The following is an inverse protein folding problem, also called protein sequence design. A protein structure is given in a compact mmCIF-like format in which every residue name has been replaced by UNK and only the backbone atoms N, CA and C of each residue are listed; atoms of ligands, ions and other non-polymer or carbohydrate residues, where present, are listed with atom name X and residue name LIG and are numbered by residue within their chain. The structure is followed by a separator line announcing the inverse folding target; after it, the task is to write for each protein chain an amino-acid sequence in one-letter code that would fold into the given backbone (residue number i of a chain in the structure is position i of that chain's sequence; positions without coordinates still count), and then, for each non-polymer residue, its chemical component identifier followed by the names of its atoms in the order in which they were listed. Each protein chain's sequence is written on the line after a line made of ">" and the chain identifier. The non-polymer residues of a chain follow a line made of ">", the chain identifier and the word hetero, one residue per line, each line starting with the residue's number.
data_IF_963097517714
#
_entry.id   IF_963097517714
#
_cell.length_a   1.000
_cell.length_b   1.000
_cell.length_c   1.000
_cell.angle_alpha   90.00
_cell.angle_beta   90.00
_cell.angle_gamma   90.00
#
_symmetry.space_group_name_H-M   'P 1'
#
loop_
_entity.id
_entity.type
_entity.pdbx_description
1 polymer ?
#
# COMPACT_ATOMS: atom_id res chain seq x y z
N UNK A 1 32.77 30.63 75.18
CA UNK A 1 31.89 31.21 74.68
C UNK A 1 31.76 31.47 72.80
N UNK A 2 30.92 30.62 72.06
CA UNK A 2 30.85 30.09 71.05
C UNK A 2 29.48 30.77 70.53
N UNK A 3 29.63 31.24 69.97
CA UNK A 3 27.91 31.63 69.05
C UNK A 3 27.30 31.15 68.34
N UNK A 4 26.58 30.07 67.89
CA UNK A 4 26.02 29.35 66.93
C UNK A 4 24.76 30.53 66.11
N UNK A 5 25.11 30.82 64.92
CA UNK A 5 24.52 31.45 63.93
C UNK A 5 23.24 30.42 63.50
N UNK A 6 22.25 30.71 63.82
CA UNK A 6 21.34 30.00 62.99
C UNK A 6 21.09 30.52 61.50
N UNK A 7 21.25 29.75 60.31
CA UNK A 7 20.88 30.04 59.17
C UNK A 7 19.12 29.66 58.63
N UNK A 8 18.45 30.72 58.25
CA UNK A 8 16.95 30.28 57.77
C UNK A 8 17.01 30.60 56.31
N UNK A 9 16.88 29.46 56.19
CA UNK A 9 16.87 29.48 54.58
C UNK A 9 14.97 29.26 54.19
N UNK A 10 14.67 31.04 53.41
CA UNK A 10 13.92 30.63 52.92
C UNK A 10 13.63 30.04 51.66
N UNK A 11 12.60 29.22 51.74
CA UNK A 11 12.24 28.54 50.16
C UNK A 11 11.29 28.90 49.41
N UNK A 12 11.66 29.50 48.44
CA UNK A 12 10.53 30.19 47.58
C UNK A 12 10.41 29.31 46.78
N UNK A 13 9.01 28.61 46.81
CA UNK A 13 8.36 27.65 46.04
C UNK A 13 7.44 28.64 44.79
N UNK A 14 8.69 28.32 43.55
CA UNK A 14 7.47 28.61 42.56
C UNK A 14 6.84 27.69 42.03
N UNK A 15 6.01 27.96 42.12
CA UNK A 15 4.32 26.85 41.53
C UNK A 15 4.19 27.06 40.10
N UNK A 16 4.84 26.20 39.20
CA UNK A 16 5.26 26.41 37.69
C UNK A 16 3.30 25.48 37.50
N UNK A 17 2.71 26.37 37.04
CA UNK A 17 0.97 25.81 36.28
C UNK A 17 1.62 25.48 34.97
N UNK A 18 1.50 24.50 34.55
CA UNK A 18 1.88 23.42 33.72
C UNK A 18 0.26 23.31 32.73
N UNK A 19 0.19 24.49 31.55
CA UNK A 19 -0.80 24.29 30.84
C UNK A 19 -0.71 22.84 30.21
N UNK A 20 -1.51 21.66 31.01
CA UNK A 20 -1.63 20.74 29.94
C UNK A 20 -2.23 20.27 28.99
N UNK A 21 -1.21 21.02 27.78
CA UNK A 21 -1.75 21.05 26.08
C UNK A 21 -2.85 19.40 26.15
N UNK A 22 -4.14 20.03 25.98
CA UNK A 22 -4.83 19.03 25.48
C UNK A 22 -4.51 17.95 24.34
N UNK A 23 -4.07 16.94 24.11
CA UNK A 23 -3.76 16.25 23.24
C UNK A 23 -4.66 16.52 22.13
N UNK A 24 -4.28 17.11 20.97
CA UNK A 24 -5.08 17.48 19.35
C UNK A 24 -4.92 16.00 18.92
N UNK A 25 -6.96 15.68 18.96
CA UNK A 25 -6.93 14.59 18.55
C UNK A 25 -6.44 14.90 17.28
N UNK A 26 -5.22 14.11 16.90
CA UNK A 26 -5.19 13.98 15.01
C UNK A 26 -6.37 13.26 14.21
N UNK A 27 -6.30 13.81 13.30
CA UNK A 27 -7.63 13.51 12.35
C UNK A 27 -7.69 12.70 11.82
N UNK A 28 -8.33 11.44 12.20
CA UNK A 28 -8.25 9.71 11.23
C UNK A 28 -7.98 10.43 9.46
N UNK A 29 -6.95 9.61 9.13
CA UNK A 29 -7.12 9.54 7.77
C UNK A 29 -8.23 8.85 6.83
N UNK A 30 -9.01 9.00 6.81
CA UNK A 30 -10.10 7.89 5.60
C UNK A 30 -9.58 8.02 4.32
N UNK A 31 -9.31 6.74 4.00
CA UNK A 31 -9.17 6.25 2.65
C UNK A 31 -10.32 5.84 2.11
N UNK A 32 -10.34 5.92 0.61
CA UNK A 32 -11.75 5.71 -0.13
C UNK A 32 -11.22 4.97 -1.53
N UNK A 33 -11.98 4.15 -2.05
CA UNK A 33 -11.84 3.51 -3.75
C UNK A 33 -12.61 4.25 -4.51
N UNK A 34 -12.45 4.32 -5.82
CA UNK A 34 -12.90 5.01 -6.52
C UNK A 34 -12.72 4.22 -7.65
N UNK A 35 -14.20 3.41 -8.11
CA UNK A 35 -13.67 2.53 -9.64
C UNK A 35 -14.04 3.25 -10.30
N UNK A 36 -12.95 3.02 -11.62
CA UNK A 36 -13.24 3.53 -12.96
C UNK A 36 -14.06 3.22 -13.75
N UNK A 37 -14.89 4.06 -14.29
CA UNK A 37 -15.87 3.34 -15.48
C UNK A 37 -15.56 3.04 -16.26
N UNK A 38 -14.23 3.04 -16.51
CA UNK A 38 -13.19 2.13 -18.06
C UNK A 38 -13.41 0.86 -17.26
N UNK A 39 -14.07 0.01 -18.61
CA UNK A 39 -14.10 -1.31 -18.83
C UNK A 39 -11.94 -1.81 -19.15
N UNK A 40 -11.97 -2.85 -18.97
CA UNK A 40 -10.54 -3.22 -19.79
C UNK A 40 -10.38 -4.33 -20.42
N UNK A 41 -12.03 -4.92 -20.49
CA UNK A 41 -12.01 -6.18 -21.32
C UNK A 41 -11.27 -7.73 -20.54
N UNK A 42 -10.48 -7.12 -19.54
CA UNK A 42 -9.85 -8.73 -19.36
C UNK A 42 -10.48 -9.34 -18.14
N UNK A 43 -10.17 -10.81 -17.90
CA UNK A 43 -10.95 -11.72 -17.35
C UNK A 43 -9.81 -12.09 -16.68
N UNK A 44 -9.99 -12.37 -15.11
CA UNK A 44 -8.87 -13.12 -14.37
C UNK A 44 -8.89 -12.61 -13.14
N UNK A 45 -7.78 -13.26 -12.50
CA UNK A 45 -7.49 -13.15 -10.71
C UNK A 45 -6.18 -12.70 -10.73
N UNK A 46 -5.79 -12.18 -9.36
CA UNK A 46 -4.05 -12.07 -9.08
C UNK A 46 -3.62 -11.08 -9.85
N UNK A 47 -3.78 -9.84 -10.50
CA UNK A 47 -3.44 -9.22 -11.27
C UNK A 47 -2.07 -8.41 -10.45
N UNK A 48 -0.95 -8.51 -11.28
CA UNK A 48 0.39 -7.46 -11.11
C UNK A 48 0.64 -6.49 -11.98
N UNK A 49 0.88 -4.93 -11.59
CA UNK A 49 0.54 -4.02 -12.35
C UNK A 49 2.09 -3.23 -12.13
N UNK A 50 2.60 -2.83 -13.24
CA UNK A 50 3.88 -2.00 -13.37
C UNK A 50 3.56 -0.93 -14.49
N UNK A 51 3.97 0.71 -14.10
CA UNK A 51 3.38 1.40 -14.99
C UNK A 51 4.76 1.43 -15.56
N UNK A 52 4.81 1.50 -17.60
CA UNK A 52 5.58 1.12 -18.51
C UNK A 52 5.08 2.25 -19.85
N UNK A 53 5.84 3.36 -19.06
CA UNK A 53 5.77 4.57 -20.49
C UNK A 53 4.67 5.29 -19.70
N UNK A 54 3.92 5.01 -21.06
CA UNK A 54 2.43 5.81 -20.68
C UNK A 54 1.05 4.25 -20.90
N UNK A 55 1.76 2.70 -20.70
CA UNK A 55 0.26 2.16 -20.72
C UNK A 55 0.53 1.45 -18.80
N UNK A 56 -0.02 0.78 -18.83
CA UNK A 56 0.28 -0.27 -17.67
C UNK A 56 0.02 -1.03 -17.56
N UNK A 57 1.14 -2.37 -17.75
CA UNK A 57 1.45 -3.57 -17.87
C UNK A 57 0.59 -4.72 -17.18
N UNK A 58 -0.12 -5.19 -17.09
CA UNK A 58 -0.82 -6.04 -16.49
C UNK A 58 -0.64 -7.82 -16.41
N UNK A 59 0.12 -8.23 -15.73
CA UNK A 59 0.45 -10.16 -15.36
C UNK A 59 -0.61 -10.35 -14.88
N UNK A 60 -1.37 -11.63 -14.91
CA UNK A 60 -2.84 -12.20 -14.88
C UNK A 60 -2.92 -13.21 -15.06
N UNK A 61 -3.26 -14.75 -14.32
CA UNK A 61 -3.58 -15.60 -14.22
C UNK A 61 -5.18 -15.43 -15.23
N UNK A 62 -5.36 -15.86 -16.52
CA UNK A 62 -6.10 -15.55 -17.68
C UNK A 62 -6.71 -17.20 -17.96
N UNK A 63 -7.73 -17.64 -16.67
CA UNK A 63 -8.07 -19.12 -17.00
C UNK A 63 -7.83 -20.12 -17.17
N UNK A 64 -7.63 -21.23 -18.71
CA UNK A 64 -6.84 -22.70 -18.39
C UNK A 64 -5.54 -22.07 -19.25
N UNK A 65 -5.50 -20.91 -20.13
CA UNK A 65 -4.25 -20.16 -20.87
C UNK A 65 -2.93 -20.26 -19.78
N UNK A 66 -3.60 -20.30 -18.55
CA UNK A 66 -2.03 -19.62 -17.75
C UNK A 66 -2.24 -17.83 -17.27
N UNK A 67 -1.00 -17.91 -17.15
CA UNK A 67 -0.59 -15.76 -16.40
C UNK A 67 -0.62 -15.75 -18.41
N UNK A 68 -1.40 -14.37 -18.56
CA UNK A 68 -1.31 -13.54 -19.12
C UNK A 68 -1.02 -11.65 -19.24
N UNK A 69 -0.45 -11.52 -19.82
CA UNK A 69 0.62 -10.14 -19.93
C UNK A 69 -0.26 -9.40 -20.75
N UNK A 70 -0.50 -8.15 -20.46
CA UNK A 70 -1.52 -6.95 -21.50
C UNK A 70 -1.00 -5.70 -20.45
N UNK A 71 -0.86 -4.78 -22.15
CA UNK A 71 -0.72 -2.97 -21.74
C UNK A 71 -1.51 -2.53 -21.80
N UNK A 72 -2.53 -2.35 -20.95
CA UNK A 72 -3.65 -1.16 -21.05
C UNK A 72 -2.85 0.30 -20.74
N UNK A 73 -3.56 1.36 -21.77
CA UNK A 73 -3.48 2.73 -22.54
C UNK A 73 -4.33 3.17 -20.81
N UNK A 74 -4.42 4.67 -20.60
CA UNK A 74 -5.00 5.47 -19.74
C UNK A 74 -6.59 5.31 -20.13
N UNK A 75 -6.91 4.94 -21.28
CA UNK A 75 -8.43 4.89 -21.90
C UNK A 75 -8.56 3.58 -21.82
N UNK A 76 -7.97 3.01 -21.13
CA UNK A 76 -8.05 0.89 -20.82
C UNK A 76 -8.48 0.25 -22.00
N UNK A 77 -8.19 0.57 -23.04
CA UNK A 77 -7.80 -0.30 -23.87
C UNK A 77 -6.47 -1.35 -23.89
N UNK A 78 -6.73 -2.06 -23.58
CA UNK A 78 -5.68 -2.99 -23.59
C UNK A 78 -5.20 -4.32 -24.53
N UNK A 79 -3.97 -4.30 -25.11
CA UNK A 79 -3.26 -5.25 -25.93
C UNK A 79 -2.68 -6.35 -24.83
N UNK A 80 -2.74 -7.72 -25.86
CA UNK A 80 -1.79 -8.58 -25.30
C UNK A 80 -0.53 -8.52 -25.90
N UNK A 81 -0.10 -8.97 -24.82
CA UNK A 81 1.90 -9.07 -24.95
C UNK A 81 1.92 -10.24 -24.69
N UNK A 82 3.36 -10.56 -25.95
CA UNK A 82 3.85 -11.85 -26.14
C UNK A 82 4.58 -12.55 -24.75
N UNK A 83 4.37 -13.63 -24.38
CA UNK A 83 5.07 -14.48 -22.90
C UNK A 83 6.42 -15.23 -23.94
N UNK A 84 7.60 -15.05 -23.36
CA UNK A 84 8.77 -15.28 -23.57
C UNK A 84 9.07 -16.57 -22.75
N UNK A 85 8.62 -16.90 -22.12
CA UNK A 85 8.48 -18.05 -21.38
C UNK A 85 7.49 -18.62 -20.77
N UNK A 86 7.74 -19.38 -19.47
CA UNK A 86 7.09 -19.41 -18.15
C UNK A 86 6.81 -18.37 -17.48
N UNK A 87 5.54 -17.81 -16.92
CA UNK A 87 4.90 -17.39 -15.72
C UNK A 87 4.41 -18.06 -14.50
N UNK A 88 4.76 -17.84 -13.21
CA UNK A 88 3.40 -18.58 -12.08
C UNK A 88 2.80 -17.96 -11.87
N UNK A 89 1.78 -18.20 -11.20
CA UNK A 89 0.37 -17.67 -10.46
C UNK A 89 0.80 -16.87 -9.38
N UNK A 90 -0.32 -16.17 -8.79
CA UNK A 90 0.46 -14.66 -8.14
C UNK A 90 1.74 -13.96 -8.22
N UNK A 91 1.49 -13.71 -9.12
CA UNK A 91 2.86 -13.17 -9.78
C UNK A 91 3.38 -11.63 -9.24
N UNK A 92 4.57 -11.46 -8.84
CA UNK A 92 5.15 -10.18 -8.58
C UNK A 92 6.21 -10.58 -9.18
N UNK A 93 6.72 -8.73 -9.85
CA UNK A 93 8.20 -8.49 -10.42
C UNK A 93 8.61 -7.62 -9.82
N UNK A 94 10.04 -7.47 -9.30
CA UNK A 94 10.94 -6.17 -9.22
C UNK A 94 11.79 -5.89 -9.77
N UNK A 95 12.96 -4.73 -9.79
CA UNK A 95 13.89 -4.42 -9.92
C UNK A 95 15.14 -4.71 -8.99
N UNK A 96 16.00 -5.42 -8.50
CA UNK A 96 17.09 -6.00 -7.15
C UNK A 96 17.72 -4.82 -6.95
N UNK A 97 18.35 -4.45 -6.62
CA UNK A 97 19.54 -3.44 -6.02
C UNK A 97 20.21 -3.62 -6.85
N UNK A 98 20.77 -3.96 -7.50
CA UNK A 98 21.95 -4.72 -8.29
C UNK A 98 21.34 -4.27 -10.14
N UNK A 99 20.21 -3.88 -9.96
CA UNK A 99 19.70 -3.56 -12.07
C UNK A 99 19.53 -4.59 -12.04
N UNK A 100 19.28 -5.91 -11.59
CA UNK A 100 18.39 -7.38 -11.98
C UNK A 100 17.17 -7.15 -11.99
N UNK A 101 16.29 -7.78 -12.46
CA UNK A 101 14.73 -8.71 -12.58
C UNK A 101 14.55 -9.38 -12.10
N UNK A 102 14.04 -9.67 -11.07
CA UNK A 102 13.20 -10.85 -10.15
C UNK A 102 11.69 -10.91 -10.03
N UNK A 103 11.06 -12.35 -10.55
CA UNK A 103 9.94 -12.19 -10.31
C UNK A 103 9.88 -13.37 -9.16
N UNK A 104 8.59 -13.35 -8.29
CA UNK A 104 7.94 -13.89 -7.28
C UNK A 104 6.54 -14.47 -7.43
N UNK A 105 6.53 -15.67 -7.38
CA UNK A 105 5.24 -16.25 -7.73
C UNK A 105 5.06 -17.82 -6.88
N UNK A 106 3.88 -18.17 -6.83
CA UNK A 106 3.34 -19.18 -6.26
C UNK A 106 3.65 -20.75 -7.57
N UNK A 107 4.15 -21.40 -7.26
CA UNK A 107 4.04 -22.81 -7.86
C UNK A 107 3.33 -24.16 -7.04
N UNK A 108 2.19 -24.48 -8.15
CA UNK A 108 1.83 -26.01 -7.45
C UNK A 108 3.11 -26.93 -8.15
N UNK A 109 3.01 -27.96 -7.38
CA UNK A 109 3.97 -29.39 -7.84
C UNK A 109 2.89 -30.03 -8.78
N UNK A 110 3.25 -30.26 -9.73
CA UNK A 110 2.69 -30.83 -11.34
C UNK A 110 3.72 -32.41 -10.31
N UNK A 111 3.91 -32.77 -9.99
CA UNK A 111 5.07 -34.13 -9.54
C UNK A 111 3.00 -35.38 -8.96
N UNK A 112 2.98 -36.01 -9.62
CA UNK A 112 1.89 -36.76 -9.51
C UNK A 112 2.12 -36.81 -7.89
N UNK A 113 1.04 -37.31 -6.91
CA UNK A 113 0.87 -37.52 -5.15
C UNK A 113 1.55 -36.71 -4.40
N UNK A 114 2.43 -35.33 -5.03
CA UNK A 114 3.42 -34.66 -4.40
C UNK A 114 2.58 -33.49 -3.43
N UNK A 115 1.26 -33.04 -4.29
CA UNK A 115 0.44 -31.63 -3.24
C UNK A 115 0.84 -30.81 -2.82
N UNK A 116 1.69 -30.33 -3.35
CA UNK A 116 2.51 -28.91 -2.36
C UNK A 116 2.24 -28.13 -3.73
N UNK A 117 2.34 -26.77 -3.06
CA UNK A 117 2.46 -25.61 -3.25
C UNK A 117 3.72 -25.42 -2.56
N UNK A 118 4.92 -23.61 -3.63
CA UNK A 118 5.64 -22.92 -2.97
C UNK A 118 5.68 -22.06 -3.17
N UNK A 119 6.34 -20.86 -2.25
CA UNK A 119 6.73 -19.35 -2.86
C UNK A 119 8.13 -19.34 -3.66
N UNK A 120 8.42 -19.05 -4.80
CA UNK A 120 9.68 -19.20 -5.42
C UNK A 120 9.95 -18.35 -6.49
N UNK A 121 11.18 -17.92 -6.90
CA UNK A 121 11.46 -16.82 -7.44
C UNK A 121 12.38 -17.37 -8.73
N UNK A 122 12.40 -16.37 -9.56
CA UNK A 122 13.42 -16.93 -10.62
C UNK A 122 13.44 -15.67 -11.50
N UNK A 123 15.20 -15.64 -12.02
CA UNK A 123 15.40 -14.77 -12.76
C UNK A 123 14.28 -14.28 -13.75
N UNK A 124 13.75 -13.08 -14.18
CA UNK A 124 13.15 -12.12 -15.65
C UNK A 124 14.17 -12.25 -16.55
N UNK A 125 13.78 -13.05 -18.15
CA UNK A 125 14.10 -13.58 -19.10
C UNK A 125 14.30 -12.48 -20.07
N UNK A 126 13.99 -11.38 -19.51
CA UNK A 126 13.66 -10.11 -20.50
C UNK A 126 13.72 -9.06 -19.23
N UNK A 127 14.04 -7.70 -19.60
CA UNK A 127 13.84 -6.34 -18.64
C UNK A 127 11.97 -5.69 -18.64
N UNK A 128 11.22 -6.80 -19.48
CA UNK A 128 10.04 -6.84 -19.29
C UNK A 128 9.22 -7.64 -18.68
N UNK A 129 9.90 -8.77 -17.82
CA UNK A 129 9.42 -10.05 -17.05
C UNK A 129 8.46 -10.36 -17.60
N UNK A 130 8.11 -10.55 -19.28
CA UNK A 130 7.12 -11.37 -19.66
C UNK A 130 7.28 -12.75 -19.84
N UNK A 131 8.90 -13.57 -19.25
CA UNK A 131 8.92 -14.83 -18.68
C UNK A 131 10.07 -15.30 -17.69
N UNK A 132 10.16 -16.22 -17.04
CA UNK A 132 10.86 -16.17 -15.82
C UNK A 132 11.75 -17.62 -16.75
N UNK A 133 12.64 -17.71 -15.77
CA UNK A 133 13.97 -18.45 -15.68
C UNK A 133 13.32 -19.87 -14.92
N UNK A 134 14.82 -20.32 -14.46
CA UNK A 134 14.80 -21.46 -13.69
C UNK A 134 14.42 -20.85 -12.46
N UNK A 135 13.17 -21.72 -11.54
CA UNK A 135 13.11 -20.87 -10.25
C UNK A 135 13.65 -21.51 -8.90
N UNK A 136 13.63 -20.98 -7.86
CA UNK A 136 14.44 -21.04 -6.86
C UNK A 136 13.19 -21.26 -5.64
N UNK A 137 13.09 -22.31 -4.85
CA UNK A 137 12.00 -22.23 -3.86
C UNK A 137 12.68 -20.95 -2.84
N UNK A 138 12.07 -19.61 -2.11
CA UNK A 138 12.70 -18.51 -1.57
C UNK A 138 12.87 -18.86 -0.29
N UNK A 139 11.96 -19.95 0.64
CA UNK A 139 12.11 -20.17 1.76
C UNK A 139 11.77 -21.46 1.90
N UNK A 140 12.42 -22.43 2.63
CA UNK A 140 11.98 -23.77 2.52
C UNK A 140 10.33 -23.70 4.00
N UNK A 141 10.41 -22.82 4.49
CA UNK A 141 9.25 -22.80 4.89
C UNK A 141 8.15 -22.69 4.48
N UNK A 142 7.97 -22.03 3.39
CA UNK A 142 7.28 -21.34 1.98
C UNK A 142 7.06 -22.93 1.01
N UNK A 143 7.46 -23.71 1.62
CA UNK A 143 6.83 -25.11 0.72
C UNK A 143 5.80 -25.66 1.86
N UNK A 144 4.53 -25.76 0.82
CA UNK A 144 3.50 -26.37 1.84
C UNK A 144 2.45 -27.49 1.29
N UNK A 145 1.73 -27.78 1.87
CA UNK A 145 0.69 -28.85 1.31
C UNK A 145 -0.22 -27.91 0.97
N UNK A 146 -0.66 -28.39 -0.69
CA UNK A 146 -1.99 -27.34 -0.86
C UNK A 146 -3.16 -27.44 0.09
N UNK A 147 -3.53 -28.40 0.84
CA UNK A 147 -4.53 -28.38 1.44
C UNK A 147 -4.31 -28.15 2.71
N UNK A 148 -3.35 -27.85 3.18
CA UNK A 148 -3.13 -27.39 4.68
C UNK A 148 -2.89 -26.40 5.23
N UNK A 149 -2.41 -25.16 4.39
CA UNK A 149 -2.01 -23.67 4.45
C UNK A 149 -1.81 -22.95 3.09
N UNK A 150 -1.93 -21.78 3.56
CA UNK A 150 -1.12 -20.48 3.35
C UNK A 150 -2.12 -20.07 1.52
N UNK A 151 -1.92 -19.23 1.15
CA UNK A 151 -2.80 -18.65 0.55
C UNK A 151 -1.61 -18.54 -0.73
N UNK A 152 -0.52 -18.04 0.11
CA UNK A 152 0.90 -17.74 -0.81
C UNK A 152 0.86 -16.73 -1.07
N UNK A 153 0.18 -16.14 -2.07
CA UNK A 153 -0.06 -14.05 -2.85
C UNK A 153 1.40 -14.05 -2.34
N UNK A 154 2.27 -14.05 -2.97
CA UNK A 154 3.77 -13.28 -2.55
C UNK A 154 3.62 -11.59 -3.08
N UNK A 155 4.25 -11.02 -2.20
CA UNK A 155 4.59 -9.32 -2.47
C UNK A 155 5.69 -9.24 -2.36
N UNK A 156 6.72 -8.27 -3.19
CA UNK A 156 8.51 -8.22 -3.01
C UNK A 156 8.52 -6.59 -3.15
N UNK A 157 8.97 -6.32 -2.33
CA UNK A 157 9.71 -4.68 -1.69
C UNK A 157 10.82 -4.36 -1.49
N UNK A 158 12.03 -3.66 -1.95
CA UNK A 158 13.20 -3.16 -2.20
C UNK A 158 12.87 -2.54 -1.06
N UNK A 159 13.73 -2.47 0.29
CA UNK A 159 13.76 -1.70 1.81
C UNK A 159 15.05 -0.92 1.45
N UNK A 160 14.76 0.17 2.26
CA UNK A 160 15.69 1.59 2.07
C UNK A 160 16.71 1.27 2.76
N UNK A 161 17.52 -0.07 3.38
CA UNK A 161 19.06 -0.64 3.20
C UNK A 161 19.08 -1.57 1.60
N UNK A 162 18.59 -1.80 0.53
CA UNK A 162 18.85 -2.61 -0.30
C UNK A 162 18.46 -3.93 -0.08
N UNK A 163 17.78 -4.12 0.88
CA UNK A 163 17.15 -5.96 0.87
C UNK A 163 15.95 -5.69 0.26
N UNK A 164 15.32 -7.02 0.00
CA UNK A 164 14.27 -7.26 -0.58
C UNK A 164 13.43 -8.30 0.93
N UNK A 165 12.04 -7.50 0.78
CA UNK A 165 10.91 -8.21 1.54
C UNK A 165 9.96 -8.68 1.06
N UNK A 166 9.97 -9.89 1.13
CA UNK A 166 8.64 -10.98 1.20
C UNK A 166 7.56 -10.65 1.46
N UNK A 167 6.49 -10.19 1.21
CA UNK A 167 5.25 -10.60 2.00
C UNK A 167 4.45 -11.65 1.80
N UNK A 168 4.00 -12.53 2.50
CA UNK A 168 3.28 -13.74 1.76
C UNK A 168 2.14 -14.51 3.02
N UNK A 169 1.08 -14.19 2.43
CA UNK A 169 -0.36 -14.75 3.58
C UNK A 169 0.13 -16.39 4.00
N UNK A 170 0.25 -16.73 5.03
CA UNK A 170 0.28 -17.71 5.89
C UNK A 170 -1.07 -18.15 6.88
N UNK A 171 -1.78 -19.35 6.34
CA UNK A 171 -2.52 -19.84 7.51
C UNK A 171 -1.98 -20.98 8.72
N UNK A 172 -1.62 -20.50 10.07
CA UNK A 172 -1.19 -21.30 10.43
C UNK A 172 -1.51 -22.35 11.20
N UNK A 173 -3.58 -21.78 11.07
CA UNK A 173 -4.40 -23.42 11.60
C UNK A 173 -5.34 -23.42 10.63
N UNK A 174 -6.28 -24.32 10.73
CA UNK A 174 -7.61 -24.49 9.55
C UNK A 174 -8.75 -24.02 10.45
N UNK A 175 -8.64 -24.07 11.64
CA UNK A 175 -9.99 -24.18 13.07
C UNK A 175 -10.19 -22.75 13.08
N UNK A 176 -10.13 -21.87 12.45
CA UNK A 176 -10.14 -20.36 13.21
C UNK A 176 -11.15 -20.04 11.83
N UNK A 177 -12.35 -19.13 12.14
CA UNK A 177 -12.55 -17.97 11.23
C UNK A 177 -11.37 -17.09 10.82
N UNK A 178 -11.40 -16.42 9.73
CA UNK A 178 -10.12 -15.61 9.58
C UNK A 178 -8.48 -16.36 10.28
N UNK A 179 -8.30 -17.56 9.33
CA UNK A 179 -6.94 -17.68 10.39
C UNK A 179 -5.68 -17.34 9.13
N UNK A 180 -6.00 -16.61 7.69
CA UNK A 180 -5.08 -16.08 7.46
C UNK A 180 -4.10 -14.91 8.17
N UNK A 181 -2.70 -14.94 7.68
CA UNK A 181 -1.87 -13.59 8.17
C UNK A 181 -0.69 -13.56 7.51
N UNK A 182 -0.71 -12.49 7.84
CA UNK A 182 0.31 -11.47 6.50
C UNK A 182 1.98 -12.03 7.37
N UNK A 183 3.14 -12.99 6.84
CA UNK A 183 3.94 -13.00 7.68
C UNK A 183 5.18 -11.93 6.14
N UNK A 184 6.17 -11.60 6.90
CA UNK A 184 7.49 -11.38 6.01
C UNK A 184 8.69 -11.91 5.98
N UNK A 185 9.74 -11.98 5.08
CA UNK A 185 10.39 -12.83 5.05
C UNK A 185 11.41 -11.61 4.29
N UNK A 186 12.88 -11.66 4.96
CA UNK A 186 13.89 -11.03 4.04
C UNK A 186 15.18 -11.29 3.88
N UNK A 187 15.55 -11.18 2.78
CA UNK A 187 16.84 -11.26 1.76
C UNK A 187 18.18 -10.40 1.59
N UNK A 188 19.09 -10.42 1.70
CA UNK A 188 19.98 -9.46 1.23
C UNK A 188 20.35 -9.47 -0.42
N UNK A 189 19.98 -11.19 -1.18
CA UNK A 189 20.04 -11.12 -2.32
C UNK A 189 18.80 -11.46 -3.33
N UNK A 190 18.05 -11.04 -2.63
CA UNK A 190 16.57 -11.46 -3.03
C UNK A 190 15.94 -13.12 -3.88
N UNK A 191 17.03 -13.76 -3.50
CA UNK A 191 16.89 -15.25 -3.56
C UNK A 191 16.58 -16.37 -2.53
N UNK A 192 17.32 -16.25 -1.68
CA UNK A 192 17.17 -16.58 -0.11
C UNK A 192 16.68 -15.79 1.06
N UNK A 193 15.34 -16.14 1.67
CA UNK A 193 14.83 -15.39 2.27
C UNK A 193 15.05 -16.66 3.81
N UNK A 194 14.81 -15.84 4.80
CA UNK A 194 14.84 -15.72 5.92
C UNK A 194 13.27 -15.11 6.95
N UNK A 195 12.81 -15.78 7.91
CA UNK A 195 11.72 -15.25 8.06
C UNK A 195 11.35 -14.41 9.20
N UNK A 196 10.82 -13.10 8.97
CA UNK A 196 11.15 -11.90 9.83
C UNK A 196 10.33 -12.27 10.86
N UNK A 197 10.69 -12.01 12.79
CA UNK A 197 9.40 -12.30 13.87
C UNK A 197 8.41 -11.64 13.91
N UNK A 198 7.15 -12.62 13.85
CA UNK A 198 5.77 -11.92 14.18
C UNK A 198 5.04 -11.57 12.92
N UNK A 199 4.02 -11.80 13.48
CA UNK A 199 3.17 -11.11 11.91
C UNK A 199 2.94 -9.82 11.48
N UNK A 200 2.52 -9.55 10.18
CA UNK A 200 2.15 -8.21 9.36
C UNK A 200 0.96 -7.64 9.94
N UNK A 201 -0.11 -8.68 9.88
CA UNK A 201 -1.41 -8.25 10.06
C UNK A 201 -1.72 -9.90 10.23
N UNK A 202 -3.00 -9.65 10.83
CA UNK A 202 -4.04 -10.68 11.59
C UNK A 202 -5.44 -10.56 11.49
N UNK A 203 -6.17 -10.93 11.48
CA UNK A 203 -7.66 -11.28 11.06
C UNK A 203 -8.49 -11.34 9.67
N UNK A 204 -7.29 -12.52 9.01
CA UNK A 204 -7.91 -12.88 7.72
C UNK A 204 -7.78 -11.98 6.93
N UNK A 205 -6.36 -11.19 6.59
CA UNK A 205 -5.98 -10.89 5.77
C UNK A 205 -5.40 -11.40 4.46
N UNK A 206 -5.77 -10.99 3.22
CA UNK A 206 -5.24 -11.91 1.92
C UNK A 206 -4.81 -11.22 1.15
N UNK A 207 -4.12 -11.82 -0.14
CA UNK A 207 -4.04 -10.71 -1.44
C UNK A 207 -3.24 -9.41 -1.14
N UNK A 208 -1.80 -9.54 -0.28
CA UNK A 208 -1.47 -7.95 -0.44
C UNK A 208 -0.57 -7.92 -1.22
N UNK A 209 -0.86 -6.67 -1.62
CA UNK A 209 0.03 -5.57 -2.29
C UNK A 209 0.56 -4.54 -1.10
N UNK A 210 1.81 -5.09 -0.95
CA UNK A 210 2.98 -3.78 -0.38
C UNK A 210 3.80 -2.44 -1.18
N UNK A 211 3.40 -1.01 -1.09
CA UNK A 211 3.45 0.19 -1.99
C UNK A 211 4.61 0.81 -1.09
N UNK A 212 5.79 1.29 -1.79
CA UNK A 212 6.42 2.36 -1.41
C UNK A 212 6.50 3.53 -1.62
N UNK A 213 5.09 4.61 -0.69
CA UNK A 213 5.02 5.80 -1.26
C UNK A 213 6.27 6.56 -1.69
N UNK A 214 5.99 7.54 -2.05
CA UNK A 214 7.50 8.81 -2.82
C UNK A 214 7.85 9.82 -1.28
N UNK A 215 7.03 9.52 -0.57
CA UNK A 215 7.42 10.38 0.71
C UNK A 215 8.34 9.45 1.48
N UNK A 216 8.14 7.91 1.18
CA UNK A 216 8.53 7.15 2.14
C UNK A 216 8.29 5.87 2.94
N UNK A 217 6.71 6.59 2.96
CA UNK A 217 5.94 5.81 3.93
C UNK A 217 5.44 4.24 3.47
N UNK A 218 4.73 3.38 4.17
CA UNK A 218 4.49 2.03 3.58
C UNK A 218 3.47 1.92 3.20
N UNK A 219 2.70 1.29 2.48
CA UNK A 219 0.67 1.56 2.10
C UNK A 219 0.94 -0.13 1.68
N UNK A 220 0.08 -0.68 2.31
CA UNK A 220 -0.59 -2.01 2.17
C UNK A 220 -2.00 -1.75 1.84
N UNK A 221 -2.37 -2.17 0.52
CA UNK A 221 -3.73 -2.53 -0.21
C UNK A 221 -3.64 -4.57 -0.22
N UNK A 222 -4.72 -4.71 0.29
CA UNK A 222 -4.88 -5.99 0.67
C UNK A 222 -6.90 -6.23 0.89
N UNK A 223 -7.32 -7.95 0.42
CA UNK A 223 -8.27 -8.25 0.33
C UNK A 223 -8.85 -8.84 2.18
N UNK A 224 -10.05 -9.17 2.52
CA UNK A 224 -10.08 -9.76 3.27
C UNK A 224 -10.41 -11.41 3.20
N UNK A 225 -10.02 -12.61 4.17
CA UNK A 225 -10.01 -13.77 3.41
C UNK A 225 -11.00 -14.19 3.50
N UNK A 226 -11.76 -15.35 2.48
CA UNK A 226 -13.17 -16.03 1.83
C UNK A 226 -13.41 -16.21 3.03
N UNK A 227 -13.07 -16.92 4.40
CA UNK A 227 -13.50 -17.76 5.55
C UNK A 227 -13.73 -16.24 6.53
N UNK A 228 -13.49 -14.70 6.14
CA UNK A 228 -14.00 -14.34 7.21
C UNK A 228 -15.00 -13.26 6.94
N UNK A 229 -15.97 -13.15 7.81
CA UNK A 229 -17.47 -12.41 7.79
C UNK A 229 -18.55 -12.83 6.67
N UNK A 230 -18.95 -11.94 6.28
CA UNK A 230 -19.95 -11.96 5.44
C UNK A 230 -19.45 -12.86 3.68
N UNK A 231 -18.69 -13.07 3.99
CA UNK A 231 -18.01 -14.25 2.57
C UNK A 231 -17.86 -13.29 1.64
N UNK A 232 -18.42 -11.86 1.55
CA UNK A 232 -18.18 -11.00 0.23
C UNK A 232 -16.60 -10.72 0.37
N UNK A 233 -15.27 -10.84 -0.40
CA UNK A 233 -14.11 -10.08 0.10
C UNK A 233 -14.47 -8.48 -0.55
N UNK A 234 -13.88 -7.82 -0.16
CA UNK A 234 -13.82 -6.20 0.35
C UNK A 234 -12.65 -5.70 0.43
N UNK A 235 -11.65 -4.84 -0.26
CA UNK A 235 -10.04 -4.38 -0.26
C UNK A 235 -10.45 -3.01 1.20
N UNK A 236 -9.34 -3.25 1.45
CA UNK A 236 -8.73 -2.71 2.48
C UNK A 236 -7.30 -2.21 2.33
N UNK A 237 -6.87 -1.11 3.33
CA UNK A 237 -5.52 -0.22 3.56
C UNK A 237 -4.91 -0.50 4.29
N UNK A 238 -3.84 -0.20 4.65
CA UNK A 238 -2.86 -0.45 5.72
C UNK A 238 -1.69 0.82 5.69
N UNK A 239 -0.99 1.85 6.55
CA UNK A 239 0.01 2.49 6.53
C UNK A 239 0.73 1.74 7.55
N UNK A 240 2.25 2.20 7.62
CA UNK A 240 3.17 1.84 7.94
C UNK A 240 4.63 2.64 7.51
N UNK A 241 5.39 2.97 9.05
CA UNK A 241 6.21 3.70 8.83
C UNK A 241 7.82 2.48 8.42
N UNK A 242 7.69 2.13 8.79
CA UNK A 242 8.70 0.71 8.79
C UNK A 242 8.88 -0.81 7.80
N UNK A 243 7.20 -0.99 7.34
CA UNK A 243 7.07 -2.26 7.14
C UNK A 243 6.81 -3.42 7.67
N UNK A 244 6.83 -3.07 8.96
CA UNK A 244 6.86 -4.48 9.99
C UNK A 244 5.94 -4.41 11.04
N UNK A 245 5.57 -3.12 11.35
CA UNK A 245 4.22 -2.23 12.38
C UNK A 245 3.24 -1.38 11.32
N UNK A 246 2.07 -2.50 11.55
CA UNK A 246 1.32 -2.20 10.51
C UNK A 246 -0.02 -1.17 11.30
N UNK A 247 -0.58 -0.13 10.93
CA UNK A 247 -2.07 0.50 11.25
C UNK A 247 -2.44 -0.73 11.11
N UNK A 248 -3.90 -0.10 11.82
CA UNK A 248 -5.10 -1.46 11.57
C UNK A 248 -6.06 -1.11 10.19
N UNK A 249 -6.07 -1.83 9.50
CA UNK A 249 -6.85 -1.83 8.14
C UNK A 249 -8.01 -0.64 8.37
N UNK A 250 -8.09 0.02 7.07
CA UNK A 250 -9.05 0.87 6.67
C UNK A 250 -10.20 -0.20 6.16
N UNK A 251 -11.46 -0.20 5.77
CA UNK A 251 -12.09 -1.08 4.77
C UNK A 251 -12.20 0.29 3.79
N UNK A 252 -12.25 0.23 2.32
CA UNK A 252 -11.66 0.96 1.50
C UNK A 252 -12.97 0.94 0.14
N UNK A 253 -13.73 -0.29 0.09
CA UNK A 253 -14.35 -0.54 -0.80
C UNK A 253 -15.69 -1.14 -0.08
N UNK A 254 -17.06 -0.85 -1.29
CA UNK A 254 -18.22 -1.42 -0.78
C UNK A 254 -18.24 -2.88 -0.58
N UNK A 255 -19.46 -3.42 -0.67
CA UNK A 255 -19.57 -4.68 -0.29
C UNK A 255 -20.93 -5.23 -1.20
N UNK A 256 -21.31 -4.30 -2.08
CA UNK A 256 -21.99 -4.80 -3.43
C UNK A 256 -21.15 -6.31 -4.41
N UNK A 257 -20.12 -5.99 -4.56
CA UNK A 257 -19.29 -6.48 -5.30
C UNK A 257 -18.53 -7.28 -4.36
N UNK A 258 -17.78 -8.30 -4.71
CA UNK A 258 -16.55 -9.34 -4.50
C UNK A 258 -15.24 -8.81 -4.92
N UNK A 259 -14.35 -7.84 -4.20
CA UNK A 259 -12.95 -7.35 -4.77
C UNK A 259 -12.17 -8.29 -3.98
N UNK A 260 -10.86 -8.23 -4.64
CA UNK A 260 -10.06 -9.01 -4.06
C UNK A 260 -8.41 -9.18 -5.24
N UNK A 261 -7.61 -9.12 -4.61
CA UNK A 261 -6.20 -9.57 -5.30
C UNK A 261 -5.43 -7.92 -5.35
N UNK A 262 -5.73 -7.11 -4.96
CA UNK A 262 -5.45 -5.66 -5.16
C UNK A 262 -3.91 -5.76 -5.82
N UNK A 263 -3.59 -4.81 -6.99
CA UNK A 263 -2.25 -4.68 -6.84
C UNK A 263 -2.06 -2.81 -7.18
N UNK A 264 -0.95 -2.29 -7.58
CA UNK A 264 -0.97 -0.85 -7.97
C UNK A 264 -0.28 -0.19 -7.54
N UNK A 265 -0.25 1.14 -7.87
CA UNK A 265 1.10 2.21 -8.27
C UNK A 265 0.95 3.64 -7.30
N UNK A 266 1.75 4.24 -6.48
CA UNK A 266 1.31 6.02 -6.45
C UNK A 266 1.81 6.51 -7.90
N UNK A 267 0.31 7.03 -8.25
CA UNK A 267 0.36 8.21 -9.30
C UNK A 267 1.31 9.23 -9.04
N UNK A 268 0.32 9.95 -7.72
CA UNK A 268 0.74 11.18 -7.06
C UNK A 268 0.99 11.40 -5.43
N UNK A 269 1.23 11.95 -4.51
CA UNK A 269 1.28 11.83 -3.19
C UNK A 269 0.11 11.62 -2.53
N UNK A 270 -0.01 10.33 -1.87
CA UNK A 270 -1.49 9.65 -1.26
C UNK A 270 -2.75 10.06 -2.35
N UNK A 271 -2.30 9.62 -3.82
CA UNK A 271 -3.08 8.88 -4.65
C UNK A 271 -2.37 7.53 -5.22
N UNK A 272 -3.11 5.99 -5.17
CA UNK A 272 -2.94 5.00 -5.94
C UNK A 272 -3.97 4.52 -6.71
N UNK A 273 -3.11 4.30 -8.06
CA UNK A 273 -3.86 3.65 -9.35
C UNK A 273 -3.85 2.43 -8.91
N UNK A 274 -5.04 1.46 -8.77
CA UNK A 274 -4.85 0.39 -8.57
C UNK A 274 -6.09 -0.53 -9.43
N UNK A 275 -5.41 -1.66 -9.00
CA UNK A 275 -6.26 -2.94 -9.71
C UNK A 275 -6.52 -3.75 -9.32
N UNK A 276 -7.41 -4.98 -9.44
CA UNK A 276 -8.18 -5.71 -8.72
C UNK A 276 -8.94 -6.46 -9.82
N UNK A 277 -9.33 -7.93 -9.05
CA UNK A 277 -10.12 -8.59 -9.63
C UNK A 277 -11.54 -8.49 -8.91
N UNK A 278 -12.80 -8.51 -9.58
CA UNK A 278 -14.25 -8.39 -9.13
C UNK A 278 -15.11 -9.42 -9.53
N UNK A 279 -16.55 -9.97 -9.05
CA UNK A 279 -17.38 -10.83 -9.22
C UNK A 279 -18.31 -10.26 -8.43
N UNK A 280 -19.91 -10.65 -8.95
CA UNK A 280 -20.94 -10.50 -8.35
C UNK A 280 -21.11 -11.23 -7.24
N UNK A 281 -21.29 -10.68 -6.06
CA UNK A 281 -21.54 -11.49 -4.74
C UNK A 281 -22.43 -12.46 -4.94
N UNK A 282 -21.76 -13.64 -4.59
CA UNK A 282 -22.76 -15.14 -4.82
C UNK A 282 -22.11 -15.93 -4.53
N UNK A 283 -22.01 -17.68 -4.68
CA UNK A 283 -21.76 -18.72 -4.15
C UNK A 283 -19.82 -18.35 -5.03
N UNK A 284 -19.13 -19.05 -4.44
CA UNK A 284 -17.59 -19.23 -4.48
C UNK A 284 -18.19 -20.85 -5.57
N UNK A 285 -17.19 -20.77 -6.43
CA UNK A 285 -17.50 -21.88 -7.65
C UNK A 285 -17.42 -20.91 -9.19
N UNK A 286 -18.63 -21.08 -9.97
CA UNK A 286 -18.37 -21.04 -11.37
C UNK A 286 -18.65 -19.27 -11.51
N UNK A 287 -17.71 -18.37 -10.71
CA UNK A 287 -17.66 -17.19 -10.93
C UNK A 287 -16.54 -16.44 -12.18
N UNK A 288 -17.11 -15.80 -12.76
CA UNK A 288 -16.11 -15.12 -13.83
C UNK A 288 -15.28 -13.91 -13.25
N UNK A 289 -13.87 -13.75 -12.67
CA UNK A 289 -13.99 -12.81 -12.68
C UNK A 289 -13.24 -12.03 -13.74
N UNK A 290 -13.47 -10.30 -13.40
CA UNK A 290 -12.86 -9.42 -14.17
C UNK A 290 -12.23 -8.44 -14.01
N UNK A 291 -11.44 -8.06 -13.93
CA UNK A 291 -10.15 -7.29 -13.69
C UNK A 291 -10.55 -5.99 -13.90
N UNK A 292 -10.44 -5.02 -12.71
CA UNK A 292 -11.06 -3.46 -12.96
C UNK A 292 -9.97 -2.26 -12.51
N UNK A 293 -9.99 -1.46 -12.75
CA UNK A 293 -8.93 -0.49 -12.30
C UNK A 293 -9.95 1.30 -11.60
N UNK A 294 -9.30 1.50 -10.18
CA UNK A 294 -9.62 2.35 -9.52
C UNK A 294 -8.71 3.41 -9.33
N UNK A 295 -9.22 3.92 -8.46
CA UNK A 295 -8.10 4.88 -7.31
C UNK A 295 -8.12 5.04 -6.01
N UNK A 296 -7.10 4.88 -5.34
CA UNK A 296 -7.21 4.95 -3.95
C UNK A 296 -6.58 6.19 -3.23
N UNK A 297 -7.45 7.05 -2.89
CA UNK A 297 -6.95 8.09 -2.38
C UNK A 297 -7.16 8.76 -1.04
N UNK A 298 -6.99 9.75 0.11
CA UNK A 298 -7.73 9.97 1.19
C UNK A 298 -9.14 10.63 0.91
N UNK A 299 -10.55 10.33 1.65
CA UNK A 299 -11.49 11.18 1.30
C UNK A 299 -11.71 12.22 1.79
N UNK A 300 -11.76 13.55 1.69
CA UNK A 300 -11.96 14.65 1.97
C UNK A 300 -13.09 14.51 2.91
N UNK A 301 -12.88 15.05 3.87
CA UNK A 301 -13.93 14.94 4.82
C UNK A 301 -15.42 16.26 4.87
N UNK A 302 -16.27 16.03 4.65
CA UNK A 302 -17.51 16.97 4.58
C UNK A 302 -17.57 18.16 5.24
N UNK A 303 -16.31 17.70 6.62
CA UNK A 303 -16.32 18.97 7.98
C UNK A 303 -15.20 19.37 7.07
N UNK A 304 -14.64 19.10 6.64
CA UNK A 304 -12.92 19.95 6.14
C UNK A 304 -13.73 21.50 5.20
N UNK A 305 -15.08 20.67 4.15
CA UNK A 305 -15.46 22.04 3.42
C UNK A 305 -16.53 22.86 3.55
N UNK A 306 -16.82 22.80 5.10
CA UNK A 306 -17.12 24.02 5.81
C UNK A 306 -16.38 24.77 6.30
N UNK A 307 -15.35 24.22 6.85
CA UNK A 307 -14.34 25.17 7.13
C UNK A 307 -13.67 26.18 5.98
N UNK A 308 -13.89 25.71 4.91
CA UNK A 308 -13.65 26.66 3.83
C UNK A 308 -14.20 27.57 3.31
N UNK A 309 -15.65 27.51 3.69
CA UNK A 309 -16.74 27.82 3.74
C UNK A 309 -16.04 29.41 4.50
N UNK A 310 -15.02 29.72 5.11
CA UNK A 310 -14.53 30.62 6.00
C UNK A 310 -14.20 32.05 4.68
N UNK A 311 -15.01 32.93 4.38
CA UNK A 311 -14.56 34.11 3.92
C UNK A 311 -13.13 34.22 3.35
N UNK A 312 -13.32 34.51 1.55
CA UNK A 312 -12.56 34.33 1.15
C UNK A 312 -11.64 35.77 1.39
N UNK A 313 -10.50 35.53 1.62
CA UNK A 313 -9.71 36.50 2.40
C UNK A 313 -9.47 37.45 1.28
N UNK A 314 -10.10 38.61 1.63
CA UNK A 314 -10.29 39.60 1.19
C UNK A 314 -8.67 40.68 1.63
N UNK A 315 -8.16 40.62 -0.10
CA UNK A 315 -6.50 41.21 -0.06
C UNK A 315 -7.01 42.54 0.04
N UNK A 316 -6.47 43.51 0.71
CA UNK A 316 -6.43 44.91 1.65
C UNK A 316 -5.22 45.70 0.77
N UNK A 317 -5.43 46.77 0.53
CA UNK A 317 -4.23 47.69 0.07
C UNK A 317 -3.71 48.61 0.97
N UNK A 318 -2.70 48.51 1.36
CA UNK A 318 -2.31 49.47 2.83
C UNK A 318 -1.02 50.54 1.75
N UNK A 319 -1.18 51.94 2.19
CA UNK A 319 -0.38 53.03 1.92
C UNK A 319 1.04 53.22 2.94
N UNK A 320 2.52 52.97 2.59
CA UNK A 320 3.51 53.13 3.43
C UNK A 320 4.23 54.21 2.64
N UNK A 321 5.16 55.04 4.00
CA UNK A 321 5.48 56.26 3.23
C UNK A 321 7.03 55.77 4.28
N UNK A 322 7.98 56.57 3.55
CA UNK A 322 9.46 56.66 4.15
C UNK A 322 9.73 58.04 3.86
N UNK A 323 9.74 59.14 4.24
CA UNK A 323 10.12 60.70 3.78
C UNK A 323 8.77 61.09 2.78
N UNK A 324 9.74 61.24 2.00
CA UNK A 324 8.50 62.16 0.39
C UNK A 324 8.18 60.77 -0.03
N UNK A 325 8.35 59.47 -0.12
CA UNK A 325 8.46 58.32 -0.67
C UNK A 325 7.06 57.51 -0.41
N UNK A 326 6.41 56.67 -1.42
CA UNK A 326 4.78 56.28 -0.67
C UNK A 326 4.80 55.11 -2.03
N UNK A 327 4.60 53.96 -1.26
CA UNK A 327 4.59 52.43 -1.73
C UNK A 327 2.97 51.91 -1.37
N UNK A 328 2.39 51.38 -2.37
CA UNK A 328 1.37 50.79 -1.78
C UNK A 328 1.45 48.97 -2.20
N UNK A 329 0.74 48.50 -0.77
CA UNK A 329 0.92 47.31 -0.75
C UNK A 329 0.06 46.13 -0.35
N UNK A 330 -0.57 45.38 -1.68
CA UNK A 330 -1.58 44.69 -1.25
C UNK A 330 -1.37 43.38 -1.08
N UNK A 331 -2.43 42.68 0.04
CA UNK A 331 -2.15 41.15 0.39
C UNK A 331 -3.26 41.05 1.49
N UNK A 332 -3.17 39.89 1.76
CA UNK A 332 -3.95 39.08 2.57
C UNK A 332 -2.92 39.70 4.32
N UNK A 333 -3.27 40.40 4.92
CA UNK A 333 -3.14 41.82 6.50
C UNK A 333 -1.14 41.98 5.59
N UNK A 334 -1.72 42.85 4.98
CA UNK A 334 -0.43 43.42 4.33
C UNK A 334 0.49 44.28 5.34
N UNK A 335 2.03 44.36 5.45
CA UNK A 335 2.86 45.02 5.85
C UNK A 335 4.11 45.51 5.38
N UNK A 336 3.76 47.11 6.24
CA UNK A 336 5.09 47.77 5.22
C UNK A 336 6.21 47.64 5.38
N UNK A 337 7.10 47.61 4.18
CA UNK A 337 8.51 47.02 3.44
C UNK A 337 9.01 47.60 4.89
N UNK A 338 10.68 46.84 5.15
CA UNK A 338 11.61 47.92 6.37
C UNK A 338 12.26 49.31 6.11
N UNK A 339 11.64 50.17 7.01
CA UNK A 339 12.02 51.57 6.78
C UNK A 339 10.82 52.34 6.34
N UNK A 340 9.56 51.71 6.30
CA UNK A 340 8.64 52.41 5.56
C UNK A 340 7.36 52.02 7.18
N UNK A 341 6.67 53.21 7.63
CA UNK A 341 5.87 53.44 7.92
C UNK A 341 4.08 53.47 7.28
N UNK A 342 3.26 52.66 7.78
CA UNK A 342 1.64 52.71 7.33
C UNK A 342 1.11 54.57 7.67
N UNK A 343 0.45 54.88 6.38
CA UNK A 343 0.02 55.73 6.43
C UNK A 343 -1.44 56.08 6.87
#
# INVERSE_FOLDING_TARGET
>A
MTKKIRLVLISLAVAISGFAQAPTASAVVEWGLTEDAVSLGLTGVSPHVERTGNADRLWYPGGLAGTAVADCNDAGACTSVSITGRLGTDFTAITLPNGTRRAYFVEISMTPGANTKSVSSAPCLTAACTGVGTSTVAAAALVVSQNEKAWGVPDAVVTPDGKVRLYVVESPTLDSSCPEKVASYISSDGISFTKEAGWRLEGGYVDTEVLRAKDGDWVMVMADGPGCGDRVQKLYMSTSNDGLTWAKPQKISGSDLRRLDPTGYEVSANVFRVYYATATAGVLGDVTYTIKRGTIAIKQSSAEVAITGGKKATKTTITCVKGKTTKKVTGVNPKCPSGFKKK
#
